data_IF_046445039838
#
_entry.id   IF_046445039838
#
_cell.length_a   1.000
_cell.length_b   1.000
_cell.length_c   1.000
_cell.angle_alpha   90.00
_cell.angle_beta   90.00
_cell.angle_gamma   90.00
#
_symmetry.space_group_name_H-M   'P 1'
#
loop_
_entity.id
_entity.type
_entity.pdbx_description
1 polymer ?
#
# COMPACT_ATOMS: atom_id res chain seq x y z
N UNK A 1 -5.04 -24.68 -1.90
CA UNK A 1 -5.78 -23.70 -0.46
C UNK A 1 -6.26 -22.69 -0.50
N UNK A 2 -6.68 -22.19 0.50
CA UNK A 2 -7.95 -21.17 0.11
C UNK A 2 -7.12 -19.61 -0.38
N UNK A 3 -6.00 -19.43 0.39
CA UNK A 3 -5.38 -18.48 -0.47
C UNK A 3 -5.09 -18.50 -2.08
N UNK A 4 -4.62 -19.85 -2.83
CA UNK A 4 -4.68 -19.52 -4.16
C UNK A 4 -6.23 -19.15 -4.77
N UNK A 5 -7.08 -20.12 -3.84
CA UNK A 5 -8.70 -19.61 -4.89
C UNK A 5 -8.90 -18.21 -4.61
N UNK A 6 -8.60 -17.83 -3.51
CA UNK A 6 -8.65 -15.86 -3.14
C UNK A 6 -7.84 -14.89 -4.49
N UNK A 7 -6.82 -15.55 -4.54
CA UNK A 7 -5.51 -15.22 -5.60
C UNK A 7 -6.35 -14.74 -7.16
N UNK A 8 -6.95 -16.03 -7.24
CA UNK A 8 -7.71 -15.83 -8.85
C UNK A 8 -9.05 -15.17 -8.55
N UNK A 9 -9.86 -15.14 -7.57
CA UNK A 9 -11.07 -14.79 -6.86
C UNK A 9 -10.92 -12.97 -7.51
N UNK A 10 -9.16 -12.72 -6.51
CA UNK A 10 -8.59 -10.71 -6.69
C UNK A 10 -8.86 -10.68 -7.82
N UNK A 11 -7.81 -11.60 -8.88
CA UNK A 11 -7.45 -11.13 -10.12
C UNK A 11 -8.58 -11.02 -10.75
N UNK A 12 -9.40 -11.37 -11.06
CA UNK A 12 -10.93 -11.77 -11.86
C UNK A 12 -11.87 -10.70 -11.27
N UNK A 13 -11.87 -10.25 -10.09
CA UNK A 13 -12.45 -9.27 -9.83
C UNK A 13 -12.20 -7.90 -10.33
N UNK A 14 -10.73 -7.57 -10.19
CA UNK A 14 -9.42 -6.23 -10.59
C UNK A 14 -10.08 -6.69 -11.98
N UNK A 15 -9.53 -7.00 -12.89
CA UNK A 15 -9.60 -7.39 -14.08
C UNK A 15 -10.76 -7.70 -15.11
N UNK A 16 -11.67 -7.74 -14.50
CA UNK A 16 -13.17 -8.50 -15.23
C UNK A 16 -14.26 -7.82 -14.84
N UNK A 17 -14.85 -8.48 -13.61
CA UNK A 17 -16.18 -8.02 -13.03
C UNK A 17 -16.38 -6.71 -12.31
N UNK A 18 -15.26 -6.36 -12.04
CA UNK A 18 -15.72 -4.75 -10.99
C UNK A 18 -16.02 -3.33 -12.08
N UNK A 19 -14.81 -4.22 -13.40
CA UNK A 19 -14.70 -2.98 -14.71
C UNK A 19 -16.10 -2.95 -15.32
N UNK A 20 -16.89 -4.11 -15.88
CA UNK A 20 -17.95 -4.12 -16.02
C UNK A 20 -19.07 -4.43 -16.01
N UNK A 21 -19.10 -4.34 -14.11
CA UNK A 21 -20.15 -4.35 -13.17
C UNK A 21 -20.64 -2.77 -13.05
N UNK A 22 -19.29 -2.23 -12.80
CA UNK A 22 -19.34 -0.66 -11.76
C UNK A 22 -18.72 0.25 -13.36
N UNK A 23 -18.03 0.32 -14.15
CA UNK A 23 -17.44 0.79 -14.97
C UNK A 23 -16.08 1.16 -14.21
N UNK A 24 -15.31 0.88 -13.25
CA UNK A 24 -13.89 0.85 -13.04
C UNK A 24 -13.04 0.76 -13.66
N UNK A 25 -11.85 1.71 -13.77
CA UNK A 25 -10.46 1.92 -14.01
C UNK A 25 -10.10 0.48 -13.61
N UNK A 26 -9.50 -0.90 -14.13
CA UNK A 26 -8.74 -1.40 -13.26
C UNK A 26 -7.32 -1.36 -12.97
N UNK A 27 -6.77 0.24 -13.24
CA UNK A 27 -5.26 0.19 -12.92
C UNK A 27 -5.63 1.79 -11.77
N UNK A 28 -6.63 2.48 -12.37
CA UNK A 28 -6.45 3.69 -11.72
C UNK A 28 -7.59 3.96 -10.40
N UNK A 29 -8.83 3.12 -10.81
CA UNK A 29 -9.86 2.95 -9.71
C UNK A 29 -9.88 2.20 -9.04
N UNK A 30 -8.95 1.23 -9.09
CA UNK A 30 -9.29 -0.28 -8.19
C UNK A 30 -7.76 -0.13 -7.34
N UNK A 31 -8.06 -0.61 -6.13
CA UNK A 31 -6.85 -1.11 -5.57
C UNK A 31 -6.93 -1.95 -4.24
N UNK A 32 -6.28 -3.06 -4.49
CA UNK A 32 -6.14 -4.30 -3.98
C UNK A 32 -4.91 -4.07 -2.81
N UNK A 33 -5.89 -4.29 -1.53
CA UNK A 33 -5.23 -4.03 0.16
C UNK A 33 -4.72 -5.47 0.88
N UNK A 34 -3.70 -5.43 0.65
CA UNK A 34 -2.91 -6.80 1.19
C UNK A 34 -2.61 -7.01 3.02
N UNK A 35 -3.18 -7.61 3.68
CA UNK A 35 -2.87 -8.04 5.41
C UNK A 35 -1.40 -7.81 5.35
N UNK A 36 -0.73 -8.93 4.38
CA UNK A 36 0.47 -9.36 4.07
C UNK A 36 1.34 -9.15 3.07
N UNK A 37 2.91 -8.98 2.85
CA UNK A 37 3.35 -8.91 1.30
C UNK A 37 3.41 -10.23 0.88
N UNK A 38 3.84 -11.26 1.44
CA UNK A 38 3.96 -12.77 1.05
C UNK A 38 2.80 -13.47 1.26
N UNK A 39 3.49 -14.60 0.52
CA UNK A 39 2.03 -15.43 0.11
C UNK A 39 1.13 -15.38 -1.33
N UNK A 40 0.40 -16.04 -1.20
CA UNK A 40 -0.46 -16.45 -2.32
C UNK A 40 -1.86 -15.12 -2.51
N UNK A 41 -1.90 -14.48 -1.48
CA UNK A 41 -2.89 -13.40 -1.48
C UNK A 41 -1.90 -12.01 -0.75
N UNK A 42 -0.57 -11.73 -0.57
CA UNK A 42 0.01 -11.08 -0.38
C UNK A 42 0.53 -9.92 -1.76
N UNK A 43 1.03 -8.79 -1.02
CA UNK A 43 1.34 -7.91 -1.88
C UNK A 43 2.00 -7.91 -3.48
N UNK A 44 3.09 -8.64 -3.33
CA UNK A 44 4.58 -9.61 -3.87
C UNK A 44 3.65 -10.03 -4.85
N UNK A 45 3.13 -11.21 -4.52
CA UNK A 45 2.53 -12.08 -5.46
C UNK A 45 1.82 -11.33 -6.40
N UNK A 46 0.59 -11.02 -5.36
CA UNK A 46 -0.59 -9.90 -6.72
C UNK A 46 -0.23 -9.33 -7.53
N UNK A 47 0.52 -8.52 -7.09
CA UNK A 47 1.58 -7.08 -8.17
C UNK A 47 1.87 -8.17 -9.39
N UNK A 48 2.54 -9.18 -9.23
CA UNK A 48 3.13 -9.90 -10.02
C UNK A 48 2.18 -10.51 -11.19
N UNK A 49 1.21 -11.39 -10.73
CA UNK A 49 0.08 -11.53 -11.47
C UNK A 49 -0.84 -10.70 -12.20
N UNK A 50 -0.94 -9.50 -10.99
CA UNK A 50 -1.58 -8.18 -11.60
C UNK A 50 -1.24 -7.29 -12.67
N UNK A 51 -0.08 -7.59 -12.81
CA UNK A 51 0.82 -6.78 -13.49
C UNK A 51 0.77 -7.89 -15.30
N UNK A 52 0.95 -8.84 -14.59
CA UNK A 52 0.93 -9.71 -16.18
C UNK A 52 -0.61 -9.96 -17.13
N UNK A 53 -1.48 -9.75 -16.22
CA UNK A 53 -2.81 -9.65 -16.52
C UNK A 53 -3.72 -7.68 -17.12
N UNK A 54 -2.87 -6.67 -16.43
CA UNK A 54 -3.45 -5.89 -17.26
C UNK A 54 -2.63 -4.95 -17.59
N UNK A 55 -1.32 -5.65 -17.47
CA UNK A 55 -0.15 -4.98 -18.49
C UNK A 55 0.83 -5.96 -18.86
N UNK A 56 0.86 -6.64 -19.80
CA UNK A 56 1.24 -7.63 -20.06
C UNK A 56 2.90 -7.41 -20.78
N UNK A 57 3.78 -7.54 -21.13
CA UNK A 57 5.03 -7.37 -22.27
C UNK A 57 4.34 -7.53 -23.33
N UNK A 58 4.93 -6.56 -24.21
CA UNK A 58 4.30 -6.65 -25.75
C UNK A 58 5.94 -5.75 -26.40
N UNK A 59 5.65 -6.48 -27.84
CA UNK A 59 7.02 -5.95 -28.49
C UNK A 59 6.50 -4.22 -28.70
N UNK A 60 7.99 -3.57 -28.19
CA UNK A 60 8.31 -2.67 -28.63
C UNK A 60 8.00 -1.70 -27.17
N UNK A 61 7.32 -2.17 -25.91
CA UNK A 61 7.22 -1.64 -24.19
C UNK A 61 8.29 -1.89 -23.78
N UNK A 62 8.26 -0.51 -23.44
CA UNK A 62 9.96 -0.67 -22.98
C UNK A 62 9.48 -1.58 -21.31
N UNK A 63 10.38 -1.85 -20.94
CA UNK A 63 10.64 -2.01 -19.67
C UNK A 63 12.20 -2.50 -18.79
N UNK A 64 11.97 -2.54 -17.48
CA UNK A 64 13.92 -2.32 -16.48
C UNK A 64 13.34 -3.49 -15.64
N UNK A 65 14.34 -4.19 -15.67
CA UNK A 65 14.35 -5.59 -14.97
C UNK A 65 14.51 -6.36 -15.86
N UNK A 66 14.69 -7.81 -14.77
CA UNK A 66 14.41 -9.10 -16.04
C UNK A 66 13.79 -9.96 -15.36
N UNK A 67 12.97 -11.04 -15.50
CA UNK A 67 12.46 -11.93 -15.27
C UNK A 67 13.08 -12.49 -13.66
N UNK A 68 14.28 -13.04 -13.51
CA UNK A 68 15.05 -13.13 -12.41
C UNK A 68 15.50 -12.28 -11.18
N UNK A 69 14.96 -10.45 -11.85
CA UNK A 69 15.02 -9.63 -10.92
C UNK A 69 13.65 -9.93 -10.00
N UNK A 70 13.80 -9.57 -9.13
CA UNK A 70 12.69 -9.13 -7.86
C UNK A 70 11.14 -8.53 -8.62
N UNK A 71 11.68 -7.58 -9.04
CA UNK A 71 10.84 -6.06 -9.49
C UNK A 71 10.76 -5.99 -11.31
N UNK A 72 9.82 -5.60 -12.36
CA UNK A 72 10.36 -5.58 -13.58
C UNK A 72 8.81 -4.30 -13.65
N UNK A 73 9.73 -2.90 -13.96
CA UNK A 73 8.78 -2.00 -14.49
C UNK A 73 8.80 -1.90 -15.88
N UNK A 74 7.45 -1.45 -16.23
CA UNK A 74 6.72 -1.30 -17.71
C UNK A 74 6.53 0.09 -17.91
N UNK A 75 6.62 0.18 -18.87
CA UNK A 75 5.28 1.10 -19.26
C UNK A 75 4.16 1.23 -19.16
N UNK A 76 3.69 2.13 -18.49
CA UNK A 76 1.79 1.49 -18.10
C UNK A 76 1.87 1.06 -16.60
N UNK A 77 2.59 0.90 -16.23
CA UNK A 77 2.71 -0.08 -14.58
C UNK A 77 2.07 1.32 -13.67
N UNK A 78 1.44 0.74 -12.50
CA UNK A 78 1.12 1.89 -11.41
C UNK A 78 2.13 0.88 -10.42
N UNK A 79 2.63 1.84 -10.17
CA UNK A 79 3.98 2.22 -8.85
C UNK A 79 3.66 3.38 -7.79
N UNK A 80 4.03 2.60 -6.96
CA UNK A 80 4.03 3.45 -5.24
C UNK A 80 6.08 4.07 -4.79
N UNK A 81 5.63 5.37 -4.90
CA UNK A 81 7.05 5.69 -3.79
C UNK A 81 7.33 4.73 -3.11
N UNK A 82 8.29 4.32 -2.24
CA UNK A 82 8.72 3.98 -0.61
C UNK A 82 8.98 4.16 -0.33
N UNK A 83 10.19 5.27 -0.42
CA UNK A 83 10.92 6.52 0.21
C UNK A 83 10.64 7.79 0.05
N UNK A 84 10.71 8.53 1.02
CA UNK A 84 10.82 10.16 1.04
C UNK A 84 12.12 10.26 0.23
N UNK A 85 12.41 10.79 -1.12
CA UNK A 85 13.07 11.29 -1.61
C UNK A 85 13.03 13.19 -1.68
N UNK A 86 13.58 13.94 -1.13
CA UNK A 86 13.62 15.59 -0.65
C UNK A 86 14.28 15.63 -2.35
N UNK A 87 15.03 15.25 -3.26
CA UNK A 87 15.58 15.60 -3.79
C UNK A 87 15.21 16.07 -5.14
N UNK A 88 14.81 14.52 -5.42
CA UNK A 88 14.27 14.08 -6.85
C UNK A 88 13.33 15.30 -7.34
N UNK A 89 13.69 15.87 -8.92
CA UNK A 89 12.93 17.15 -9.37
C UNK A 89 11.40 16.61 -9.53
N UNK A 90 10.52 17.29 -9.96
CA UNK A 90 9.40 16.91 -10.73
C UNK A 90 9.04 18.79 -11.80
N UNK A 91 8.46 17.76 -12.89
CA UNK A 91 7.30 18.88 -14.09
C UNK A 91 6.28 18.75 -13.18
N UNK A 92 5.63 20.00 -13.79
CA UNK A 92 4.27 20.12 -13.73
C UNK A 92 4.19 21.03 -15.39
N UNK A 93 2.80 20.63 -15.82
CA UNK A 93 2.38 21.41 -16.82
C UNK A 93 2.24 22.94 -16.88
N UNK A 94 2.82 23.94 -17.16
CA UNK A 94 2.34 25.31 -17.06
C UNK A 94 2.39 25.85 -15.19
N UNK A 95 2.84 25.28 -15.15
CA UNK A 95 4.05 25.72 -13.50
C UNK A 95 5.09 25.27 -13.45
N UNK A 96 6.08 25.89 -12.20
CA UNK A 96 7.45 26.12 -12.09
C UNK A 96 7.72 24.64 -11.35
N UNK A 97 8.61 24.17 -11.95
CA UNK A 97 9.19 22.58 -11.37
C UNK A 97 9.70 22.76 -9.60
N UNK A 98 9.06 21.65 -9.12
CA UNK A 98 9.60 21.45 -7.79
C UNK A 98 10.25 20.25 -7.62
N UNK A 99 10.42 20.24 -6.12
CA UNK A 99 11.48 18.96 -5.03
C UNK A 99 10.54 17.91 -4.95
N UNK A 100 10.73 16.74 -4.56
CA UNK A 100 10.51 15.72 -3.48
C UNK A 100 8.95 14.98 -3.93
N UNK A 101 9.47 13.68 -3.81
CA UNK A 101 8.55 12.51 -3.72
C UNK A 101 8.40 11.68 -2.56
N UNK A 102 7.25 11.54 -2.18
CA UNK A 102 7.17 11.05 -0.60
C UNK A 102 6.39 9.48 -0.86
N UNK A 103 7.16 8.95 0.44
CA UNK A 103 6.52 7.47 0.68
C UNK A 103 5.24 7.35 0.53
N UNK A 104 4.35 6.66 -0.23
CA UNK A 104 3.47 6.27 -0.43
C UNK A 104 2.24 7.03 -1.58
N UNK A 105 3.18 8.04 -2.40
CA UNK A 105 3.17 8.72 -3.57
C UNK A 105 2.56 7.69 -4.92
N UNK A 106 1.57 7.48 -5.60
CA UNK A 106 1.20 6.80 -6.62
C UNK A 106 1.19 7.40 -7.67
N UNK A 107 2.07 6.45 -8.66
CA UNK A 107 1.64 6.89 -10.36
C UNK A 107 1.60 5.82 -11.17
N UNK A 108 1.77 6.17 -12.64
CA UNK A 108 1.90 5.23 -13.58
C UNK A 108 3.25 5.57 -13.77
N UNK A 109 3.68 4.93 -14.71
CA UNK A 109 4.95 4.72 -15.39
C UNK A 109 4.38 5.27 -16.93
N UNK A 110 5.32 6.92 -17.11
CA UNK A 110 4.57 6.96 -19.11
C UNK A 110 5.56 7.19 -19.69
N UNK A 111 6.92 6.83 -19.53
CA UNK A 111 8.15 6.60 -19.98
C UNK A 111 9.23 5.38 -19.72
N UNK A 112 9.61 4.81 -20.54
CA UNK A 112 11.21 4.34 -20.13
C UNK A 112 11.77 4.14 -20.93
N UNK A 113 13.22 4.56 -20.64
CA UNK A 113 14.47 4.42 -21.44
C UNK A 113 15.59 3.11 -20.73
N UNK A 114 15.16 2.36 -21.40
CA UNK A 114 16.13 1.08 -21.24
C UNK A 114 17.73 1.61 -21.48
N UNK A 115 18.11 2.09 -22.39
CA UNK A 115 19.17 2.80 -22.20
C UNK A 115 19.45 3.22 -21.63
N UNK A 116 18.83 4.22 -20.65
CA UNK A 116 19.67 5.35 -19.67
C UNK A 116 19.12 4.82 -18.54
N UNK A 117 18.16 3.35 -18.58
CA UNK A 117 17.74 2.62 -17.33
C UNK A 117 17.16 3.93 -16.39
N UNK A 118 16.29 4.51 -17.32
CA UNK A 118 15.29 5.67 -16.64
C UNK A 118 14.23 5.46 -16.56
N UNK A 119 12.78 5.88 -15.76
CA UNK A 119 11.36 5.91 -15.81
C UNK A 119 11.11 6.83 -15.34
N UNK A 120 10.25 7.49 -16.50
CA UNK A 120 8.67 8.51 -15.58
C UNK A 120 7.77 8.00 -15.04
N UNK A 121 7.54 8.83 -14.32
CA UNK A 121 6.07 8.51 -13.52
C UNK A 121 4.97 9.82 -13.26
N UNK A 122 4.22 9.52 -13.75
CA UNK A 122 2.94 10.63 -13.69
C UNK A 122 2.62 10.27 -12.06
N UNK A 123 2.63 11.14 -11.16
CA UNK A 123 1.87 10.93 -9.97
C UNK A 123 1.19 12.69 -9.44
N UNK A 124 -0.36 12.60 -10.01
CA UNK A 124 -1.35 13.74 -9.96
C UNK A 124 -1.00 14.61 -11.22
N UNK A 125 -1.02 15.62 -11.24
CA UNK A 125 -0.44 16.64 -11.90
C UNK A 125 1.47 16.70 -11.89
N UNK A 126 2.12 15.84 -11.61
CA UNK A 126 3.28 16.06 -11.12
C UNK A 126 4.63 14.69 -12.03
N UNK A 127 5.46 15.12 -12.93
CA UNK A 127 6.34 14.34 -13.82
C UNK A 127 7.60 13.86 -13.08
N UNK A 128 7.69 12.92 -12.67
CA UNK A 128 8.70 12.48 -12.20
C UNK A 128 10.03 11.91 -13.06
N UNK A 129 11.51 11.59 -13.03
CA UNK A 129 11.91 11.17 -14.13
C UNK A 129 13.14 10.45 -12.71
N UNK A 130 13.07 8.83 -12.78
CA UNK A 130 13.73 8.19 -11.71
C UNK A 130 14.93 8.11 -13.13
N UNK A 131 16.13 8.12 -12.37
CA UNK A 131 17.40 6.85 -12.41
C UNK A 131 17.49 5.92 -12.17
N UNK A 132 18.70 5.34 -12.72
CA UNK A 132 18.88 4.04 -12.06
C UNK A 132 19.09 3.94 -10.69
N UNK A 133 20.02 4.63 -10.24
CA UNK A 133 20.21 4.29 -9.07
C UNK A 133 18.82 5.12 -7.72
N UNK A 134 17.76 5.86 -8.48
CA UNK A 134 16.78 5.89 -7.84
C UNK A 134 15.46 4.71 -8.19
N UNK A 135 15.36 3.82 -9.33
CA UNK A 135 14.92 2.65 -9.46
C UNK A 135 14.42 1.76 -7.81
N UNK A 136 14.97 1.83 -7.20
CA UNK A 136 15.03 1.26 -6.25
C UNK A 136 13.77 1.85 -5.17
N UNK A 137 13.74 3.06 -5.13
CA UNK A 137 12.36 3.35 -4.80
C UNK A 137 10.93 3.36 -4.94
N UNK A 138 10.87 2.94 -6.27
CA UNK A 138 9.63 2.36 -6.78
C UNK A 138 9.25 1.29 -6.66
N UNK A 139 8.10 0.72 -6.39
CA UNK A 139 7.75 -0.38 -6.25
C UNK A 139 6.24 -0.72 -7.13
N UNK A 140 5.73 -1.83 -8.06
CA UNK A 140 4.35 -1.79 -8.56
C UNK A 140 3.66 -1.88 -7.45
N UNK A 141 2.55 -1.20 -7.79
CA UNK A 141 1.33 -1.01 -6.63
C UNK A 141 0.02 -1.17 -7.04
N UNK A 142 -0.31 -1.83 -8.06
CA UNK A 142 -1.66 -2.46 -8.20
C UNK A 142 -2.20 -3.75 -7.01
N UNK A 143 -1.40 -3.74 -6.04
CA UNK A 143 -1.21 -4.53 -4.35
C UNK A 143 -0.44 -3.79 -3.82
N UNK A 144 -1.01 -3.17 -2.58
CA UNK A 144 0.13 -2.94 -1.82
C UNK A 144 -0.45 -3.32 -0.30
N UNK A 145 0.55 -3.22 0.82
CA UNK A 145 -0.15 -3.31 2.15
C UNK A 145 -0.80 -2.15 2.30
N UNK A 146 -2.62 -2.96 3.99
CA UNK A 146 -3.17 -1.73 4.25
C UNK A 146 -2.36 -0.89 5.17
N UNK A 147 -0.82 -0.87 5.60
CA UNK A 147 0.01 -0.36 6.23
C UNK A 147 0.15 1.00 5.31
N UNK A 148 0.62 0.50 4.35
CA UNK A 148 1.61 1.26 2.97
C UNK A 148 0.29 2.17 2.49
N UNK A 149 -1.44 1.62 2.39
CA UNK A 149 -2.52 2.53 2.22
C UNK A 149 -3.38 4.09 3.28
N UNK A 150 -2.23 3.55 4.38
CA UNK A 150 -2.43 5.07 5.18
C UNK A 150 -2.82 6.09 4.96
N UNK A 151 -3.94 6.98 4.98
CA UNK A 151 -3.76 8.26 3.90
C UNK A 151 -4.25 8.59 2.68
N UNK A 152 -3.96 7.63 1.86
CA UNK A 152 -4.93 7.37 0.95
C UNK A 152 -6.34 7.02 1.02
N UNK A 153 -7.63 7.21 0.22
CA UNK A 153 -8.75 6.88 -0.38
C UNK A 153 -8.53 6.38 -2.46
N UNK A 154 -9.30 5.43 -2.29
CA UNK A 154 -9.82 4.69 -3.71
C UNK A 154 -11.55 4.64 -3.95
N UNK A 155 -11.79 4.65 -5.02
CA UNK A 155 -12.81 4.41 -5.45
C UNK A 155 -13.35 3.16 -5.27
N UNK A 156 -12.81 1.79 -5.17
CA UNK A 156 -13.19 0.66 -4.94
C UNK A 156 -11.33 -0.07 -4.35
N UNK A 157 -12.11 -0.70 -3.33
CA UNK A 157 -11.23 -1.60 -2.96
C UNK A 157 -11.38 -3.42 -2.78
N UNK A 158 -10.62 -3.93 -2.79
CA UNK A 158 -10.45 -5.32 -2.39
C UNK A 158 -9.27 -5.88 -1.50
N UNK A 159 -10.09 -6.64 -0.31
CA UNK A 159 -9.13 -6.48 0.89
C UNK A 159 -9.28 -8.64 0.63
N UNK A 160 -8.59 -9.09 0.52
CA UNK A 160 -8.59 -10.51 0.15
C UNK A 160 -7.68 -10.54 1.73
N UNK A 161 -8.80 -11.34 2.67
CA UNK A 161 -8.81 -11.88 3.80
C UNK A 161 -8.40 -13.51 3.91
N UNK A 162 -8.32 -14.15 3.21
CA UNK A 162 -7.87 -15.19 3.17
C UNK A 162 -5.59 -15.58 3.64
N UNK A 163 -6.02 -16.63 4.59
CA UNK A 163 -4.87 -17.33 5.15
C UNK A 163 -3.81 -15.86 5.36
N UNK A 164 -4.68 -15.26 6.64
CA UNK A 164 -4.33 -13.92 6.74
C UNK A 164 -3.11 -14.85 7.62
N UNK A 165 -1.90 -14.01 8.73
CA UNK A 165 -1.16 -14.47 9.46
C UNK A 165 -1.69 -14.32 10.96
N UNK A 166 -2.15 -14.65 11.67
CA UNK A 166 -2.95 -14.86 12.98
C UNK A 166 -2.09 -13.25 14.32
N UNK A 167 -0.99 -12.81 13.63
CA UNK A 167 -0.86 -11.63 14.35
C UNK A 167 -1.45 -10.39 13.66
N UNK A 168 -1.67 -10.62 12.23
CA UNK A 168 -2.05 -9.33 11.45
C UNK A 168 -3.61 -9.58 11.62
N UNK A 169 -4.43 -10.68 11.95
CA UNK A 169 -6.13 -10.47 12.21
C UNK A 169 -6.61 -10.48 13.22
N UNK A 170 -6.89 -8.71 13.15
CA UNK A 170 -7.24 -7.68 14.07
C UNK A 170 -7.75 -6.99 13.44
N UNK A 171 -9.17 -6.52 14.65
CA UNK A 171 -10.16 -5.28 13.96
C UNK A 171 -9.27 -4.19 13.10
N UNK A 172 -8.51 -3.51 13.83
CA UNK A 172 -7.71 -2.07 13.57
C UNK A 172 -7.64 -2.34 12.18
N UNK A 173 -6.67 -3.32 11.82
CA UNK A 173 -6.23 -3.92 10.23
C UNK A 173 -7.29 -3.83 9.10
N UNK A 174 -8.77 -4.67 9.66
CA UNK A 174 -9.46 -4.66 8.76
C UNK A 174 -10.51 -3.54 8.23
N UNK A 175 -10.89 -2.15 9.22
CA UNK A 175 -10.94 -1.35 9.96
C UNK A 175 -10.25 -0.39 9.25
N UNK A 176 -9.03 -0.12 8.93
CA UNK A 176 -7.78 0.77 8.20
C UNK A 176 -7.88 0.43 6.32
N UNK A 177 -8.64 -1.33 6.55
CA UNK A 177 -8.73 -1.20 4.89
C UNK A 177 -9.73 -1.12 4.44
N UNK A 178 -10.76 -1.50 4.88
CA UNK A 178 -12.13 -0.81 4.86
C UNK A 178 -12.46 0.60 4.71
N UNK A 179 -12.10 1.45 5.60
CA UNK A 179 -11.91 2.97 5.15
C UNK A 179 -11.26 3.43 4.38
N UNK A 180 -10.65 2.66 3.24
CA UNK A 180 -9.61 3.44 2.09
C UNK A 180 -10.81 3.50 0.99
N UNK A 181 -12.10 2.75 1.09
CA UNK A 181 -12.82 2.29 -0.46
C UNK A 181 -14.00 3.98 0.08
N UNK A 182 -14.21 4.69 -1.13
CA UNK A 182 -14.89 5.96 -1.13
C UNK A 182 -16.41 5.22 -1.79
N UNK A 183 -16.50 4.13 -2.50
CA UNK A 183 -17.38 3.99 -2.75
C UNK A 183 -17.48 2.15 -2.80
N UNK A 184 -17.09 1.53 -3.20
CA UNK A 184 -16.65 0.33 -3.20
C UNK A 184 -15.59 -0.54 -2.13
N UNK A 185 -16.08 -1.67 -1.40
CA UNK A 185 -15.33 -2.89 -0.41
C UNK A 185 -15.13 -3.89 -0.89
N UNK A 186 -14.76 -4.36 -1.58
CA UNK A 186 -15.29 -6.17 -1.52
C UNK A 186 -14.24 -6.91 -0.33
N UNK A 187 -14.16 -7.71 0.61
CA UNK A 187 -13.80 -8.13 1.30
C UNK A 187 -13.65 -9.67 0.43
N UNK A 188 -12.65 -10.46 0.42
CA UNK A 188 -12.47 -12.01 -0.22
C UNK A 188 -11.71 -12.38 0.52
N UNK A 189 -12.27 -13.86 1.12
CA UNK A 189 -11.81 -14.65 2.49
C UNK A 189 -12.96 -16.07 2.13
N UNK A 190 -12.56 -16.33 3.96
CA UNK A 190 -13.46 -16.95 4.60
C UNK A 190 -14.54 -16.39 5.29
N UNK A 191 -15.42 -16.43 5.57
CA UNK A 191 -16.37 -15.76 6.56
C UNK A 191 -16.12 -15.86 8.35
N UNK A 192 -15.12 -17.22 8.50
CA UNK A 192 -13.96 -17.34 9.55
C UNK A 192 -13.08 -16.58 9.80
N UNK A 193 -12.63 -16.20 8.69
CA UNK A 193 -11.41 -15.11 9.08
C UNK A 193 -11.95 -14.03 9.76
N UNK A 194 -13.04 -13.63 8.66
CA UNK A 194 -13.53 -12.06 8.47
C UNK A 194 -14.22 -12.17 9.90
N UNK A 195 -14.80 -12.94 10.52
CA UNK A 195 -15.24 -12.71 12.19
C UNK A 195 -14.30 -12.85 13.18
N UNK A 196 -13.32 -13.85 12.63
CA UNK A 196 -12.43 -13.50 13.46
C UNK A 196 -11.51 -11.95 13.87
N UNK A 197 -11.04 -11.52 12.70
CA UNK A 197 -10.70 -9.92 12.47
C UNK A 197 -11.84 -9.34 12.74
N UNK A 198 -12.48 -9.02 12.93
CA UNK A 198 -14.08 -8.17 13.48
C UNK A 198 -13.68 -8.55 15.49
N UNK A 199 -13.58 -10.09 15.75
CA UNK A 199 -13.53 -9.79 17.15
C UNK A 199 -12.30 -9.67 18.04
N UNK A 200 -11.28 -10.17 17.34
CA UNK A 200 -9.85 -9.52 17.97
C UNK A 200 -9.50 -8.16 17.94
N UNK A 201 -9.82 -7.51 19.22
CA UNK A 201 -9.69 -6.14 19.62
C UNK A 201 -8.10 -5.82 20.29
N UNK A 202 -7.35 -6.56 19.55
CA UNK A 202 -5.66 -6.60 20.18
C UNK A 202 -5.80 -5.15 19.86
N UNK A 203 -5.75 -3.78 21.15
CA UNK A 203 -5.07 -3.11 21.54
C UNK A 203 -3.38 -3.42 21.72
N UNK A 204 -2.54 -3.03 21.30
CA UNK A 204 -1.12 -2.79 21.24
C UNK A 204 -0.79 -2.11 22.55
N UNK A 205 -1.54 -2.41 23.85
CA UNK A 205 -0.67 -1.91 24.85
C UNK A 205 0.25 -1.22 24.72
N UNK A 206 0.71 -0.15 24.05
CA UNK A 206 1.54 0.80 24.15
C UNK A 206 2.08 0.70 25.49
N UNK A 207 3.41 -0.11 26.38
CA UNK A 207 3.71 0.64 27.49
C UNK A 207 4.56 1.83 27.29
N UNK A 208 4.47 2.70 27.21
CA UNK A 208 4.81 4.08 27.20
C UNK A 208 4.09 4.66 28.95
N UNK A 209 5.43 5.26 29.11
CA UNK A 209 5.51 5.71 30.85
C UNK A 209 4.75 6.95 31.26
N UNK A 210 4.00 7.45 29.84
CA UNK A 210 3.14 8.39 29.94
C UNK A 210 2.43 8.46 31.24
N UNK A 211 1.57 7.35 31.41
CA UNK A 211 0.81 7.00 32.32
C UNK A 211 0.83 6.97 34.07
N UNK A 212 2.52 6.77 34.15
CA UNK A 212 2.95 7.10 35.01
C UNK A 212 3.34 8.35 35.67
N UNK A 213 3.99 9.29 34.46
CA UNK A 213 4.06 10.76 34.60
C UNK A 213 3.40 11.40 34.16
N UNK A 214 2.05 11.18 33.75
CA UNK A 214 0.69 12.13 34.10
C UNK A 214 0.15 12.07 35.60
N UNK A 215 0.04 10.15 36.16
CA UNK A 215 -0.29 10.69 37.70
C UNK A 215 0.42 11.24 38.79
N UNK A 216 2.25 11.03 38.58
CA UNK A 216 3.27 12.20 39.30
C UNK A 216 2.81 13.34 38.61
N UNK A 217 2.83 14.34 37.79
CA UNK A 217 2.18 15.27 37.64
C UNK A 217 1.16 15.79 38.54
N UNK A 218 -0.17 15.05 38.30
CA UNK A 218 -1.27 15.22 38.91
C UNK A 218 -1.39 15.05 40.76
N UNK A 219 0.03 14.75 40.89
CA UNK A 219 -0.08 14.19 42.33
C UNK A 219 0.15 15.54 43.27
N UNK A 220 -0.62 16.54 44.28
CA UNK A 220 -0.31 18.01 44.95
C UNK A 220 1.13 17.75 45.48
N UNK A 221 1.58 19.04 45.35
CA UNK A 221 3.09 18.96 45.60
C UNK A 221 3.57 18.64 47.56
N UNK A 222 2.19 18.82 47.79
CA UNK A 222 2.51 18.83 49.90
C UNK A 222 2.41 17.50 49.94
N UNK A 223 1.71 16.34 49.11
CA UNK A 223 2.34 14.85 49.48
C UNK A 223 2.99 14.56 48.91
N UNK A 224 3.87 15.20 47.71
CA UNK A 224 5.28 14.84 47.88
C UNK A 224 6.12 15.01 48.94
N UNK A 225 5.91 16.22 49.62
CA UNK A 225 7.13 16.55 50.95
C UNK A 225 6.55 15.77 51.40
N UNK A 226 5.61 15.11 52.19
CA UNK A 226 5.51 14.08 52.88
C UNK A 226 6.23 12.99 52.92
N UNK A 227 6.36 12.40 51.64
CA UNK A 227 6.78 10.73 51.32
C UNK A 227 8.33 11.39 51.21
N UNK A 228 8.89 12.68 50.91
CA UNK A 228 10.58 12.67 51.50
C UNK A 228 11.07 12.66 52.69
N UNK A 229 9.74 13.34 53.84
CA UNK A 229 10.17 13.18 54.94
C UNK A 229 9.87 12.41 55.58
N UNK A 230 9.48 11.06 55.17
CA UNK A 230 9.64 10.10 55.78
C UNK A 230 10.50 8.59 55.56
N UNK A 231 11.40 8.98 54.59
CA UNK A 231 12.48 8.25 54.00
C UNK A 231 13.80 8.59 55.20
#
# INVERSE_FOLDING_TARGET
SNGLACQKLVCDLVSTRLPKAYGFDPVRDIQVLCPTKVGPTGSVELNRRLQDILNPPAKGKGQIGTAESAKILRLGDKVMQVKNDYDITFERAGAEAGVGAYNGDLGIITAVDVDARSVTVQMDDKKYTYTADQLNELEPAYAVTVHKSQGSEFPAVILPVADVPARLCYRNLLYTGVTRARKLCVLTGTARTEQTMVENVRQNMRYSGLRYLLKDAATPTEEKQEQLSAT
#
